data_IF_320457468778
#
_entry.id   IF_320457468778
#
_cell.length_a   1.000
_cell.length_b   1.000
_cell.length_c   1.000
_cell.angle_alpha   90.00
_cell.angle_beta   90.00
_cell.angle_gamma   90.00
#
_symmetry.space_group_name_H-M   'P 1'
#
loop_
_entity.id
_entity.type
_entity.pdbx_description
1 polymer ?
#
# COMPACT_ATOMS: atom_id res chain seq x y z
N UNK A 1 -6.29 -1.16 14.81
CA UNK A 1 -5.80 -2.01 13.25
C UNK A 1 -4.14 -1.70 12.77
N UNK A 2 -3.75 -2.41 13.26
CA UNK A 2 -2.03 -2.61 12.57
C UNK A 2 -1.92 -3.20 11.43
N UNK A 3 -1.35 -2.71 10.31
CA UNK A 3 -0.66 -3.11 9.67
C UNK A 3 0.70 -3.30 9.51
N UNK A 4 1.37 -4.36 9.55
CA UNK A 4 2.84 -4.42 9.77
C UNK A 4 3.81 -4.78 8.40
N UNK A 5 4.66 -3.98 8.07
CA UNK A 5 5.10 -3.70 6.74
C UNK A 5 6.19 -4.90 6.85
N UNK A 6 6.65 -6.16 5.88
CA UNK A 6 7.58 -7.06 5.65
C UNK A 6 8.69 -6.59 5.01
N UNK A 7 8.95 -4.67 4.87
CA UNK A 7 9.91 -4.29 3.73
C UNK A 7 11.29 -4.77 4.38
N UNK A 8 11.38 -4.03 5.59
CA UNK A 8 13.07 -4.28 6.19
C UNK A 8 13.06 -5.43 6.93
N UNK A 9 12.75 -6.45 6.35
CA UNK A 9 13.26 -8.04 6.64
C UNK A 9 14.03 -8.37 5.51
N UNK A 10 15.16 -8.42 5.16
CA UNK A 10 16.57 -8.89 4.66
C UNK A 10 16.44 -10.28 4.33
N UNK A 11 16.87 -11.10 5.91
CA UNK A 11 17.07 -12.38 6.48
C UNK A 11 16.54 -12.89 6.58
N UNK A 12 16.43 -14.19 6.48
CA UNK A 12 15.17 -15.45 6.55
C UNK A 12 13.84 -14.90 6.50
N UNK A 13 13.88 -14.40 5.31
CA UNK A 13 12.48 -13.92 5.02
C UNK A 13 11.33 -14.36 5.24
N UNK A 14 11.50 -16.00 4.74
CA UNK A 14 10.07 -16.92 4.68
C UNK A 14 9.89 -17.06 6.36
N UNK A 15 10.65 -17.09 7.10
CA UNK A 15 10.77 -17.97 8.45
C UNK A 15 10.30 -16.26 9.09
N UNK A 16 10.78 -15.22 8.88
CA UNK A 16 10.52 -13.89 9.84
C UNK A 16 9.02 -13.36 9.61
N UNK A 17 8.34 -13.89 8.17
CA UNK A 17 7.10 -13.24 7.60
C UNK A 17 6.60 -14.33 8.14
N UNK A 18 6.86 -15.56 8.60
CA UNK A 18 5.92 -16.22 9.56
C UNK A 18 5.84 -16.23 10.61
N UNK A 19 7.01 -15.68 11.41
CA UNK A 19 6.74 -15.04 12.99
C UNK A 19 5.89 -13.77 12.88
N UNK A 20 5.78 -12.80 12.22
CA UNK A 20 5.19 -11.52 12.03
C UNK A 20 3.56 -12.46 11.57
N UNK A 21 3.01 -13.35 11.09
CA UNK A 21 1.64 -13.93 11.19
C UNK A 21 1.31 -14.36 12.00
N UNK A 22 1.78 -14.75 13.07
CA UNK A 22 1.70 -15.43 14.14
C UNK A 22 1.44 -14.30 15.59
N UNK A 23 1.78 -13.15 15.30
CA UNK A 23 1.48 -11.82 16.03
C UNK A 23 0.14 -11.51 15.85
N UNK A 24 -0.42 -10.60 16.79
CA UNK A 24 -1.70 -9.66 17.28
C UNK A 24 -1.61 -8.66 15.98
N UNK A 25 -1.56 -8.49 14.78
CA UNK A 25 -1.43 -7.57 13.60
C UNK A 25 -2.57 -7.74 13.19
N UNK A 26 -3.43 -7.16 12.40
CA UNK A 26 -4.74 -7.20 11.70
C UNK A 26 -4.13 -7.51 10.58
N UNK A 27 -3.05 -7.16 9.26
CA UNK A 27 -2.56 -6.88 8.23
C UNK A 27 -1.30 -7.19 7.91
N UNK A 28 -0.92 -7.54 6.98
CA UNK A 28 0.30 -7.84 6.80
C UNK A 28 0.53 -7.28 5.46
N UNK A 29 1.71 -6.03 5.85
CA UNK A 29 1.73 -4.49 4.39
C UNK A 29 2.95 -5.47 3.72
N UNK A 30 1.74 -5.09 2.38
CA UNK A 30 3.12 -5.48 1.37
C UNK A 30 3.74 -4.09 0.49
N UNK A 31 4.97 -4.02 0.69
CA UNK A 31 5.22 -2.67 -0.19
C UNK A 31 5.93 -2.96 -1.63
N UNK A 32 5.48 -2.77 -2.83
CA UNK A 32 5.22 -3.17 -4.26
C UNK A 32 5.64 -1.82 -4.64
N UNK A 33 7.08 -2.51 -5.25
CA UNK A 33 7.54 -0.76 -5.91
C UNK A 33 8.09 -1.39 -7.52
N UNK A 34 8.13 -0.32 -8.28
CA UNK A 34 8.81 -0.98 -9.64
C UNK A 34 10.01 -0.42 -10.07
N UNK A 35 10.89 0.69 -9.12
CA UNK A 35 11.45 1.25 -9.69
C UNK A 35 11.80 2.46 -10.81
N UNK A 36 10.58 3.09 -10.73
CA UNK A 36 9.99 4.22 -12.12
C UNK A 36 9.31 4.99 -11.10
N UNK A 37 8.27 4.84 -10.33
CA UNK A 37 7.28 5.55 -9.45
C UNK A 37 7.95 5.96 -8.16
N UNK A 38 9.08 5.43 -7.61
CA UNK A 38 9.76 5.30 -6.90
C UNK A 38 11.32 4.82 -6.86
N UNK A 39 12.53 5.01 -6.36
CA UNK A 39 14.16 4.83 -6.92
C UNK A 39 14.30 3.26 -6.61
N UNK A 40 13.20 2.71 -5.64
CA UNK A 40 13.94 1.51 -5.25
C UNK A 40 12.75 0.29 -5.80
N UNK A 41 13.14 -0.89 -5.87
CA UNK A 41 12.40 -2.21 -6.48
C UNK A 41 12.52 -3.20 -5.49
N UNK A 42 11.08 -3.69 -5.06
CA UNK A 42 11.24 -4.98 -4.42
C UNK A 42 10.31 -5.86 -5.13
N UNK A 43 9.81 -6.84 -4.86
CA UNK A 43 9.22 -8.40 -5.15
C UNK A 43 8.42 -8.06 -6.35
N UNK A 44 8.45 -8.77 -7.53
CA UNK A 44 7.10 -9.40 -8.36
C UNK A 44 6.48 -10.10 -7.75
N UNK A 45 5.34 -10.69 -8.17
CA UNK A 45 4.14 -11.38 -7.70
C UNK A 45 4.80 -13.38 -7.77
N UNK A 46 5.78 -13.68 -8.54
CA UNK A 46 6.27 -14.24 -8.53
C UNK A 46 6.97 -14.81 -7.53
N UNK A 47 8.07 -13.91 -7.06
CA UNK A 47 9.38 -13.87 -6.29
C UNK A 47 8.06 -14.17 -4.60
N UNK A 48 7.47 -13.02 -5.00
CA UNK A 48 6.45 -12.53 -3.54
C UNK A 48 5.63 -13.76 -3.66
N UNK A 49 4.76 -14.49 -3.68
CA UNK A 49 4.26 -15.55 -3.83
C UNK A 49 4.11 -16.87 -3.17
N UNK A 50 5.43 -17.37 -3.14
CA UNK A 50 6.48 -18.22 -2.85
C UNK A 50 6.54 -17.52 -0.74
N UNK A 51 7.16 -16.45 -0.65
CA UNK A 51 7.49 -16.42 0.69
C UNK A 51 5.94 -16.04 1.31
N UNK A 52 5.03 -15.28 1.00
CA UNK A 52 3.86 -15.77 2.10
C UNK A 52 2.55 -16.95 2.13
N UNK A 53 3.02 -17.64 1.48
CA UNK A 53 2.46 -18.96 1.25
C UNK A 53 2.44 -19.53 2.38
N UNK A 54 1.05 -20.11 2.69
CA UNK A 54 1.05 -20.56 4.38
C UNK A 54 0.59 -19.50 5.44
N UNK A 55 0.67 -18.36 5.02
CA UNK A 55 0.20 -17.02 6.15
C UNK A 55 -1.35 -16.85 5.96
N UNK A 56 -1.59 -16.53 7.03
CA UNK A 56 -3.07 -16.48 7.33
C UNK A 56 -3.83 -14.81 7.32
N UNK A 57 -2.94 -13.94 7.85
CA UNK A 57 -3.38 -12.88 7.98
C UNK A 57 -3.43 -12.06 6.61
N UNK A 58 -4.51 -11.28 6.44
CA UNK A 58 -5.08 -10.43 5.49
C UNK A 58 -4.06 -9.41 4.97
N UNK A 59 -3.82 -9.31 3.15
CA UNK A 59 -2.64 -8.80 2.65
C UNK A 59 -3.31 -7.09 2.44
N UNK A 60 -3.24 -6.49 2.93
CA UNK A 60 -2.62 -4.74 2.68
C UNK A 60 -1.84 -4.40 1.74
N UNK A 61 -1.59 -4.11 0.15
CA UNK A 61 -0.69 -4.06 -0.39
C UNK A 61 -0.83 -2.70 -0.84
N UNK A 62 0.61 -1.83 -0.93
CA UNK A 62 0.83 -1.38 -1.43
C UNK A 62 1.47 -0.39 -2.49
N UNK A 63 0.74 -0.04 -3.65
CA UNK A 63 1.14 0.15 -4.93
C UNK A 63 2.34 1.00 -4.59
N UNK A 64 3.82 1.58 -5.09
CA UNK A 64 4.46 2.71 -5.41
C UNK A 64 5.21 2.42 -6.70
N UNK A 65 3.61 2.38 -7.70
CA UNK A 65 4.25 1.87 -9.51
C UNK A 65 3.97 3.08 -10.04
N UNK A 66 4.24 3.29 -11.27
CA UNK A 66 4.08 3.71 -12.36
C UNK A 66 2.31 3.05 -13.14
N UNK A 67 2.15 1.72 -13.59
CA UNK A 67 1.16 1.75 -13.88
C UNK A 67 0.51 0.58 -12.82
N UNK A 68 -0.63 1.00 -11.96
CA UNK A 68 -0.95 0.79 -11.50
C UNK A 68 -2.16 -0.38 -11.89
N UNK A 69 -2.33 -0.26 -12.82
CA UNK A 69 -3.64 -1.26 -13.43
C UNK A 69 -2.82 -2.51 -13.96
N UNK A 70 -2.08 -2.73 -14.11
CA UNK A 70 -0.90 -3.77 -14.22
C UNK A 70 -0.56 -4.70 -13.27
N UNK A 71 -0.09 -3.27 -12.06
CA UNK A 71 0.30 -4.56 -10.70
C UNK A 71 -1.23 -4.89 -10.17
N UNK A 72 -1.91 -4.27 -10.60
CA UNK A 72 -3.56 -4.90 -10.14
C UNK A 72 -3.63 -6.27 -10.63
N UNK A 73 -3.91 -6.22 -12.04
CA UNK A 73 -3.54 -7.62 -12.84
C UNK A 73 -3.22 -8.70 -11.78
N UNK A 74 -1.52 -8.52 -11.78
CA UNK A 74 -0.79 -9.18 -11.48
C UNK A 74 -0.72 -10.18 -9.62
N UNK A 75 -1.27 -8.74 -8.96
CA UNK A 75 -0.92 -9.48 -7.38
C UNK A 75 -2.61 -9.68 -6.69
N UNK A 76 -3.61 -9.52 -7.46
CA UNK A 76 -5.25 -9.68 -7.18
C UNK A 76 -5.48 -11.38 -6.78
N UNK A 77 -3.95 -12.50 -7.33
CA UNK A 77 -4.21 -13.73 -7.33
C UNK A 77 -3.88 -14.20 -5.91
N UNK A 78 -3.30 -13.21 -5.35
CA UNK A 78 -3.06 -13.43 -3.91
C UNK A 78 -4.60 -12.88 -3.02
N UNK A 79 -5.53 -12.50 -3.52
CA UNK A 79 -6.72 -12.29 -3.32
C UNK A 79 -6.75 -11.08 -2.07
N UNK A 80 -5.77 -9.67 -1.76
CA UNK A 80 -5.91 -9.17 -0.72
C UNK A 80 -6.69 -8.10 -0.59
N UNK A 81 -6.94 -7.66 0.71
CA UNK A 81 -8.30 -7.52 1.58
C UNK A 81 -8.44 -5.78 1.06
N UNK A 82 -6.54 -5.00 0.66
CA UNK A 82 -7.05 -3.56 0.35
C UNK A 82 -5.73 -3.93 -0.55
N UNK A 83 -5.97 -3.00 -1.43
CA UNK A 83 -4.85 -2.53 -2.94
C UNK A 83 -4.99 -0.84 -2.71
N UNK A 84 -4.08 -0.16 -2.24
CA UNK A 84 -3.43 1.60 -1.94
C UNK A 84 -2.38 1.86 -3.13
N UNK A 85 -3.32 2.86 -3.45
CA UNK A 85 -2.47 3.00 -5.16
C UNK A 85 -2.20 4.84 -4.40
N UNK A 86 -1.17 5.32 -5.37
CA UNK A 86 -0.66 6.72 -4.72
C UNK A 86 -1.26 7.36 -5.37
N UNK A 87 -1.89 8.56 -5.45
CA UNK A 87 -2.73 9.52 -6.09
C UNK A 87 -1.85 10.57 -7.15
N UNK A 88 -0.50 10.85 -7.21
CA UNK A 88 0.00 11.08 -8.17
C UNK A 88 0.84 10.23 -9.08
N UNK A 89 -0.20 9.12 -8.90
CA UNK A 89 0.27 7.93 -10.60
C UNK A 89 -0.26 9.25 -11.90
N UNK A 90 0.09 8.88 -13.22
CA UNK A 90 -0.60 9.74 -14.47
C UNK A 90 -1.35 8.55 -14.88
N UNK A 91 -2.53 8.12 -14.01
CA UNK A 91 -3.66 7.40 -14.83
C UNK A 91 -4.90 7.99 -14.03
N UNK A 92 -5.63 7.33 -14.79
CA UNK A 92 -7.10 8.27 -14.32
C UNK A 92 -7.92 6.94 -13.23
N UNK A 93 -7.59 8.27 -11.81
CA UNK A 93 -7.88 7.78 -10.62
C UNK A 93 -9.26 7.21 -10.13
N UNK A 94 -10.07 7.84 -10.79
CA UNK A 94 -11.57 6.86 -10.88
C UNK A 94 -11.75 5.61 -11.31
N UNK A 95 -11.01 5.48 -12.75
CA UNK A 95 -10.76 4.59 -13.36
C UNK A 95 -10.21 3.33 -12.20
N UNK A 96 -8.98 3.68 -11.86
CA UNK A 96 -8.66 2.94 -11.14
C UNK A 96 -9.12 2.10 -10.10
N UNK A 97 -9.69 3.33 -9.11
CA UNK A 97 -10.80 2.99 -7.84
C UNK A 97 -11.98 1.99 -8.79
N UNK A 98 -12.66 1.62 -9.94
CA UNK A 98 -13.72 1.13 -10.18
C UNK A 98 -12.98 -0.07 -10.64
N UNK A 99 -11.93 -0.12 -11.05
CA UNK A 99 -10.86 -1.08 -11.56
C UNK A 99 -10.90 -2.46 -10.27
N UNK A 100 -10.06 -1.78 -9.00
CA UNK A 100 -9.63 -2.16 -8.05
C UNK A 100 -11.15 -2.62 -7.52
N UNK A 101 -12.35 -2.28 -7.04
CA UNK A 101 -13.65 -2.64 -6.88
C UNK A 101 -14.22 -3.74 -7.58
N UNK A 102 -13.68 -3.78 -9.05
CA UNK A 102 -14.60 -4.94 -9.90
C UNK A 102 -13.66 -6.36 -9.14
N UNK A 103 -12.39 -6.10 -8.53
CA UNK A 103 -11.83 -7.27 -8.60
C UNK A 103 -12.31 -7.97 -7.23
N UNK A 104 -13.54 -7.11 -6.14
CA UNK A 104 -13.72 -7.20 -5.11
C UNK A 104 -13.03 -7.32 -4.06
N UNK A 105 -11.89 -6.06 -4.46
CA UNK A 105 -10.88 -5.76 -3.30
C UNK A 105 -11.16 -4.18 -2.75
N UNK A 106 -11.08 -4.19 -1.61
CA UNK A 106 -11.01 -3.11 -1.42
C UNK A 106 -9.75 -1.91 -1.63
N UNK A 107 -10.12 -0.44 -1.55
CA UNK A 107 -9.46 0.79 -2.18
C UNK A 107 -8.66 1.74 -1.40
N UNK A 108 -7.46 2.07 -1.33
CA UNK A 108 -7.19 3.07 -0.75
C UNK A 108 -6.44 3.54 -1.82
N UNK A 109 -6.44 5.16 -0.72
CA UNK A 109 -5.44 5.98 -1.53
C UNK A 109 -4.17 6.56 -1.01
N UNK A 110 -3.06 6.75 -1.31
CA UNK A 110 -1.80 7.03 -0.62
C UNK A 110 -1.74 8.57 -1.30
N UNK A 111 -1.32 9.28 -0.27
CA UNK A 111 -0.61 10.86 -0.52
C UNK A 111 0.42 11.31 0.51
N UNK A 112 1.69 11.65 -1.20
CA UNK A 112 3.28 11.88 -0.20
C UNK A 112 3.39 13.30 0.64
N UNK A 113 3.88 12.92 1.25
CA UNK A 113 4.44 14.04 2.48
C UNK A 113 4.04 15.63 2.02
N UNK A 114 4.15 15.99 0.67
CA UNK A 114 4.52 17.40 0.02
C UNK A 114 2.59 17.30 -1.16
N UNK A 115 1.98 16.47 -0.68
CA UNK A 115 0.84 16.27 -1.69
C UNK A 115 -0.60 16.94 -0.86
N UNK A 116 -0.92 17.99 -1.26
CA UNK A 116 -2.41 18.60 -0.28
C UNK A 116 -3.37 17.65 -0.06
N UNK A 117 -3.35 18.04 1.12
CA UNK A 117 -4.71 17.00 1.36
C UNK A 117 -6.31 17.31 0.28
N UNK A 118 -6.50 18.38 0.22
CA UNK A 118 -7.27 18.85 -1.08
C UNK A 118 -7.55 17.74 -2.15
N UNK A 119 -6.61 17.44 -2.86
CA UNK A 119 -6.64 16.72 -3.88
C UNK A 119 -7.31 15.45 -3.23
N UNK A 120 -7.46 14.68 -2.31
CA UNK A 120 -8.19 13.58 -2.06
C UNK A 120 -9.51 13.57 -1.87
N UNK A 121 -10.10 14.44 -1.43
CA UNK A 121 -10.90 14.95 -1.26
C UNK A 121 -12.20 14.67 -1.95
N UNK A 122 -12.17 14.43 -3.14
CA UNK A 122 -13.31 14.42 -4.19
C UNK A 122 -13.39 12.83 -4.75
N UNK A 123 -12.53 12.00 -4.30
CA UNK A 123 -12.43 10.52 -3.84
C UNK A 123 -12.87 10.08 -2.80
N UNK A 124 -12.47 10.54 -1.68
CA UNK A 124 -13.13 9.78 -0.06
C UNK A 124 -14.67 8.62 0.40
N UNK A 125 -15.17 9.67 -0.85
CA UNK A 125 -16.85 8.43 -1.13
C UNK A 125 -16.93 7.48 -1.40
N UNK A 126 -15.74 7.14 -2.58
CA UNK A 126 -15.25 5.98 -3.25
C UNK A 126 -13.92 4.93 -2.77
N UNK A 127 -13.55 5.37 -1.53
CA UNK A 127 -12.42 4.49 -1.57
C UNK A 127 -12.68 4.23 0.13
N UNK A 128 -12.15 3.17 0.30
CA UNK A 128 -11.98 2.55 2.18
C UNK A 128 -10.79 2.70 2.70
N UNK A 129 -9.99 3.15 2.21
CA UNK A 129 -8.75 3.68 3.18
C UNK A 129 -7.82 4.73 2.27
N UNK A 130 -7.48 5.76 3.77
CA UNK A 130 -6.48 7.15 2.93
C UNK A 130 -5.50 6.49 3.53
N UNK A 131 -3.97 6.43 2.69
CA UNK A 131 -3.10 6.38 3.39
C UNK A 131 -1.89 7.40 3.57
N UNK A 132 -1.81 8.29 4.54
CA UNK A 132 -0.93 9.60 4.53
C UNK A 132 0.16 8.96 5.08
N UNK A 133 0.93 9.49 3.56
CA UNK A 133 2.44 8.86 4.02
C UNK A 133 3.61 10.13 4.78
N UNK A 134 3.87 9.37 5.56
CA UNK A 134 4.79 10.09 7.09
C UNK A 134 6.28 10.19 6.47
N UNK A 135 6.67 9.52 5.82
CA UNK A 135 8.11 8.99 5.39
C UNK A 135 7.93 9.28 3.65
N UNK A 136 8.89 9.89 2.74
CA UNK A 136 9.17 9.90 1.36
C UNK A 136 8.68 8.00 0.89
N UNK A 137 8.18 8.08 0.11
CA UNK A 137 8.21 6.61 -0.28
C UNK A 137 8.87 5.82 -0.97
N UNK A 138 9.37 4.44 -0.80
CA UNK A 138 10.45 4.17 -1.65
C UNK A 138 11.38 3.42 -0.23
N UNK A 139 11.46 4.07 0.67
CA UNK A 139 12.27 3.21 1.55
C UNK A 139 12.00 3.26 2.93
N UNK A 140 12.29 1.80 3.51
CA UNK A 140 11.94 1.64 4.83
C UNK A 140 12.82 2.51 6.18
N UNK A 141 12.66 2.83 7.40
CA UNK A 141 13.61 3.00 8.64
C UNK A 141 13.54 4.65 8.65
N UNK A 142 13.04 5.39 7.47
CA UNK A 142 13.05 6.77 7.70
C UNK A 142 12.82 7.64 8.91
N UNK A 143 13.47 9.05 9.00
CA UNK A 143 12.68 9.67 10.41
C UNK A 143 11.12 10.27 10.02
N UNK A 144 9.97 10.24 10.93
CA UNK A 144 8.74 10.75 10.84
C UNK A 144 8.73 12.24 10.26
N UNK A 145 7.80 12.45 9.31
CA UNK A 145 7.86 13.95 8.95
C UNK A 145 6.85 14.39 10.03
N UNK A 146 6.71 15.15 10.92
CA UNK A 146 5.74 15.88 11.79
C UNK A 146 4.54 17.15 10.45
N UNK A 147 5.09 17.37 10.03
CA UNK A 147 4.36 18.51 8.69
C UNK A 147 3.45 17.46 8.25
N UNK A 148 3.06 16.52 8.18
CA UNK A 148 1.89 15.24 7.58
C UNK A 148 0.24 15.60 8.98
N UNK A 149 1.11 15.57 10.25
CA UNK A 149 -0.01 15.66 11.28
C UNK A 149 -1.32 16.40 11.06
N UNK A 150 -1.03 17.77 10.00
CA UNK A 150 -2.20 18.27 10.03
C UNK A 150 -3.29 18.04 9.17
N UNK A 151 -2.92 17.60 8.13
CA UNK A 151 -3.44 16.54 7.25
C UNK A 151 -4.31 14.92 7.68
N UNK A 152 -3.85 14.59 8.36
CA UNK A 152 -4.54 13.56 9.31
C UNK A 152 -5.61 13.84 9.99
N UNK A 153 -5.36 15.04 10.80
CA UNK A 153 -6.33 15.68 11.59
C UNK A 153 -7.47 16.47 10.58
N UNK A 154 -7.19 16.83 9.15
CA UNK A 154 -8.50 17.14 8.00
C UNK A 154 -8.86 16.14 7.72
N UNK A 155 -8.93 15.17 7.84
CA UNK A 155 -9.54 14.08 7.04
C UNK A 155 -10.11 13.32 8.43
N UNK A 156 -9.69 13.27 9.75
CA UNK A 156 -10.47 12.62 10.34
C UNK A 156 -12.07 13.72 11.28
N UNK A 157 -11.79 14.88 10.90
CA UNK A 157 -12.62 15.98 10.49
C UNK A 157 -13.69 15.67 9.83
N UNK A 158 -14.03 15.15 8.64
CA UNK A 158 -14.74 14.85 7.47
C UNK A 158 -15.83 13.75 7.67
#
# INVERSE_FOLDING_TARGET
>A
MISASILSIKENIKENIKKIDETSIDYMHLDIMDGKFVPNKTWNINELKPLIEGTNKPKDIHLMVEDVKKYVDDFKIIKPEYITFHLEVNQDIMFLINYIKKQNIKVGISIKPKTDVNFILPYLKYIDLVLVMTVEPGFGGQKFIEDVIPKVNKLNEL
#
